data_IF_097102092448
#
_entry.id   IF_097102092448
#
_cell.length_a   1.000
_cell.length_b   1.000
_cell.length_c   1.000
_cell.angle_alpha   90.00
_cell.angle_beta   90.00
_cell.angle_gamma   90.00
#
_symmetry.space_group_name_H-M   'P 1'
#
loop_
_entity.id
_entity.type
_entity.pdbx_description
1 polymer ?
#
# COMPACT_ATOMS: atom_id res chain seq x y z
N UNK A 1 -17.63 -14.04 6.27
CA UNK A 1 -18.27 -14.29 7.55
C UNK A 1 -17.90 -13.06 8.90
N UNK A 2 -16.85 -12.17 8.79
CA UNK A 2 -16.08 -11.12 9.29
C UNK A 2 -16.95 -9.96 8.69
N UNK A 3 -17.13 -9.67 7.44
CA UNK A 3 -17.65 -8.79 7.17
C UNK A 3 -19.00 -8.63 7.07
N UNK A 4 -19.72 -10.10 7.55
CA UNK A 4 -21.52 -10.42 7.64
C UNK A 4 -21.53 -10.12 9.04
N UNK A 5 -20.45 -10.01 9.83
CA UNK A 5 -20.68 -9.79 11.67
C UNK A 5 -20.21 -8.11 11.75
N UNK A 6 -20.64 -7.58 10.86
CA UNK A 6 -20.13 -6.24 10.76
C UNK A 6 -18.76 -5.57 10.76
N UNK A 7 -17.95 -6.25 10.85
CA UNK A 7 -16.19 -5.95 10.72
C UNK A 7 -16.41 -4.69 9.18
N UNK A 8 -15.97 -3.27 9.03
CA UNK A 8 -15.66 -2.50 8.12
C UNK A 8 -14.23 -2.81 7.25
N UNK A 9 -13.11 -3.17 7.76
CA UNK A 9 -12.03 -3.17 7.70
C UNK A 9 -11.00 -4.39 7.92
N UNK A 10 -10.67 -4.90 7.10
CA UNK A 10 -9.66 -6.28 7.38
C UNK A 10 -8.02 -5.88 7.69
N UNK A 11 -7.29 -6.35 8.63
CA UNK A 11 -6.61 -6.18 8.47
C UNK A 11 -5.32 -7.07 8.28
N UNK A 12 -4.49 -7.09 7.31
CA UNK A 12 -3.60 -7.91 6.84
C UNK A 12 -2.05 -8.01 7.61
N UNK A 13 -1.73 -8.67 8.35
CA UNK A 13 -0.71 -9.00 9.33
C UNK A 13 0.43 -8.91 8.27
N UNK A 14 1.31 -7.75 8.41
CA UNK A 14 2.45 -8.39 7.58
C UNK A 14 3.89 -9.41 8.10
N UNK A 15 3.15 -10.02 8.87
CA UNK A 15 4.19 -10.72 9.73
C UNK A 15 3.50 -12.07 10.69
N UNK A 16 2.96 -12.81 9.48
CA UNK A 16 2.34 -14.24 10.54
C UNK A 16 4.05 -14.75 11.29
N UNK A 17 3.53 -14.93 12.71
CA UNK A 17 3.74 -15.93 13.14
C UNK A 17 4.08 -17.30 13.11
N UNK A 18 4.54 -17.67 11.99
CA UNK A 18 4.44 -19.36 10.99
C UNK A 18 5.60 -19.05 9.80
N UNK A 19 6.44 -19.83 9.89
CA UNK A 19 7.68 -20.02 8.60
C UNK A 19 6.32 -20.06 7.49
N UNK A 20 6.45 -19.16 6.21
CA UNK A 20 5.98 -19.20 5.14
C UNK A 20 4.93 -18.73 4.82
N UNK A 21 4.38 -17.94 5.72
CA UNK A 21 2.73 -17.01 5.51
C UNK A 21 3.44 -15.83 5.85
N UNK A 22 3.54 -14.81 4.78
CA UNK A 22 3.47 -13.73 5.12
C UNK A 22 3.46 -12.54 3.99
N UNK A 23 3.01 -11.18 4.06
CA UNK A 23 3.22 -10.36 2.79
C UNK A 23 5.10 -10.24 2.90
N UNK A 24 5.61 -10.72 3.87
CA UNK A 24 7.09 -10.22 3.52
C UNK A 24 7.92 -11.60 4.11
N UNK A 25 8.87 -12.02 3.45
CA UNK A 25 10.24 -13.03 4.07
C UNK A 25 10.94 -12.80 5.21
N UNK A 26 11.43 -13.78 5.59
CA UNK A 26 12.55 -13.74 6.98
C UNK A 26 13.46 -12.68 6.33
N UNK A 27 13.80 -12.57 4.92
CA UNK A 27 14.62 -11.28 4.31
C UNK A 27 14.18 -9.60 4.30
N UNK A 28 12.81 -10.01 3.99
CA UNK A 28 12.03 -8.79 4.39
C UNK A 28 11.37 -8.52 2.65
N UNK A 29 11.49 -9.41 1.77
CA UNK A 29 11.17 -8.96 0.60
C UNK A 29 9.33 -9.63 0.32
N UNK A 30 9.11 -8.59 -0.59
CA UNK A 30 7.35 -8.65 -0.41
C UNK A 30 7.26 -9.45 -1.50
N UNK A 31 5.72 -10.35 -0.87
CA UNK A 31 5.04 -11.37 -1.91
C UNK A 31 4.01 -10.55 -2.13
N UNK A 32 3.92 -10.13 -3.35
CA UNK A 32 2.82 -10.03 -4.05
C UNK A 32 2.13 -10.80 -4.54
N UNK A 33 1.63 -12.15 -4.67
CA UNK A 33 1.08 -12.50 -4.84
C UNK A 33 0.26 -12.75 -3.62
N UNK A 34 0.41 -13.09 -2.68
CA UNK A 34 -0.02 -13.00 -1.41
C UNK A 34 -0.91 -11.83 -1.17
N UNK A 35 -0.21 -10.36 -1.12
CA UNK A 35 -1.30 -9.18 -0.99
C UNK A 35 -2.10 -9.22 -2.10
N UNK A 36 -2.03 -9.63 -3.05
CA UNK A 36 -2.76 -9.74 -4.40
C UNK A 36 -4.15 -10.53 -3.92
N UNK A 37 -4.14 -11.76 -3.56
CA UNK A 37 -4.87 -12.70 -2.79
C UNK A 37 -5.90 -12.17 -2.40
N UNK A 38 -5.72 -11.14 -0.84
CA UNK A 38 -6.39 -10.83 -0.07
C UNK A 38 -7.52 -9.27 -0.75
N UNK A 39 -6.26 -8.60 -1.48
CA UNK A 39 -7.08 -7.93 -2.08
C UNK A 39 -8.36 -8.08 -3.42
N UNK A 40 -7.59 -9.04 -3.88
CA UNK A 40 -9.18 -9.65 -4.74
C UNK A 40 -10.40 -10.19 -3.69
N UNK A 41 -9.68 -10.77 -3.01
CA UNK A 41 -11.23 -11.57 -1.83
C UNK A 41 -12.07 -10.86 -1.33
N UNK A 42 -11.20 -9.69 -1.04
CA UNK A 42 -12.24 -8.83 0.16
C UNK A 42 -12.09 -7.37 -0.58
N UNK A 43 -11.68 -6.82 -1.48
CA UNK A 43 -11.54 -5.77 -2.08
C UNK A 43 -10.27 -4.70 -1.86
N UNK A 44 -9.77 -4.22 -2.24
CA UNK A 44 -8.64 -3.18 -1.49
C UNK A 44 -8.58 -1.97 -1.05
N UNK A 45 -10.01 -1.44 -1.37
CA UNK A 45 -10.59 -0.41 0.14
C UNK A 45 -10.71 -1.11 1.18
N UNK A 46 -11.29 -2.31 1.33
CA UNK A 46 -12.04 -3.46 2.56
C UNK A 46 -10.50 -3.84 3.22
N UNK A 47 -9.38 -4.15 2.63
CA UNK A 47 -8.00 -4.62 2.79
C UNK A 47 -7.23 -3.48 3.66
N UNK A 48 -6.35 -3.64 4.97
CA UNK A 48 -5.42 -2.87 5.02
C UNK A 48 -4.16 -3.50 5.50
N UNK A 49 -3.52 -3.14 5.11
CA UNK A 49 -2.30 -3.79 5.48
C UNK A 49 -1.07 -3.45 6.40
N UNK A 50 -0.75 -4.05 7.07
CA UNK A 50 0.53 -3.44 8.01
C UNK A 50 1.28 -3.21 7.42
N UNK A 51 2.17 -2.21 8.02
CA UNK A 51 3.47 -1.58 7.20
C UNK A 51 4.36 -0.93 8.33
N UNK A 52 4.80 -1.77 8.60
CA UNK A 52 5.43 -1.13 10.15
C UNK A 52 6.78 -0.46 9.94
N UNK A 53 7.70 -0.34 8.81
CA UNK A 53 8.95 0.17 8.26
C UNK A 53 9.00 0.30 7.00
N UNK A 54 9.55 1.20 6.77
CA UNK A 54 9.94 2.06 4.91
C UNK A 54 10.02 1.16 3.85
N UNK A 55 10.71 -0.49 3.65
CA UNK A 55 10.56 -1.27 2.64
C UNK A 55 9.24 -1.57 3.02
N UNK A 56 8.27 -2.16 4.14
CA UNK A 56 6.73 -2.75 3.62
C UNK A 56 5.80 -1.30 3.22
N UNK A 57 6.54 0.28 3.96
CA UNK A 57 5.63 0.69 3.47
C UNK A 57 5.65 0.96 1.77
N UNK A 58 6.63 1.04 1.19
CA UNK A 58 7.15 1.49 -0.06
C UNK A 58 6.42 0.40 -0.85
N UNK A 59 6.89 -0.70 -0.41
CA UNK A 59 6.61 -2.11 -1.35
C UNK A 59 5.26 -2.01 -1.66
N UNK A 60 4.20 -1.62 -0.46
CA UNK A 60 2.65 -2.19 -0.73
C UNK A 60 2.33 -0.56 -1.57
N UNK A 61 2.79 0.24 -1.72
CA UNK A 61 2.68 1.71 -2.47
C UNK A 61 2.68 1.51 -3.75
N UNK A 62 4.37 0.93 -4.18
CA UNK A 62 4.78 0.94 -5.42
C UNK A 62 3.54 -0.37 -6.13
N UNK A 63 3.07 -1.25 -5.49
CA UNK A 63 2.49 -2.56 -5.79
C UNK A 63 0.86 -1.80 -6.50
N UNK A 64 0.34 -1.89 -5.30
CA UNK A 64 -1.18 -1.45 -5.36
C UNK A 64 -1.56 0.13 -5.64
N UNK A 65 -0.64 1.18 -5.60
CA UNK A 65 -0.33 2.52 -5.83
C UNK A 65 -1.20 3.15 -4.70
N UNK A 66 -1.41 4.22 -4.61
CA UNK A 66 -2.18 5.25 -3.78
C UNK A 66 -3.49 5.33 -3.07
N UNK A 67 -4.29 3.91 -3.59
CA UNK A 67 -5.12 3.91 -2.92
C UNK A 67 -5.15 2.89 -1.77
N UNK A 68 -3.75 2.22 -1.12
CA UNK A 68 -3.81 1.26 -0.44
C UNK A 68 -4.26 1.81 1.32
N UNK A 69 -4.89 1.15 1.93
CA UNK A 69 -4.83 1.05 3.04
C UNK A 69 -3.64 0.74 4.03
N UNK A 70 -2.92 1.04 4.20
CA UNK A 70 -1.36 0.97 5.37
C UNK A 70 -2.15 1.18 6.79
N UNK A 71 -1.71 0.33 7.46
CA UNK A 71 -1.80 0.62 9.09
C UNK A 71 -0.42 0.19 10.09
N UNK A 72 -0.16 0.62 11.42
CA UNK A 72 0.93 0.26 12.11
C UNK A 72 2.54 1.16 11.70
N UNK A 73 1.71 2.51 10.90
CA UNK A 73 2.81 2.98 10.11
C UNK A 73 3.26 3.78 11.57
N UNK A 74 4.85 4.05 11.86
CA UNK A 74 5.37 4.80 12.80
C UNK A 74 4.44 6.29 12.95
N UNK A 75 4.46 7.42 13.46
CA UNK A 75 4.27 8.85 13.75
C UNK A 75 5.22 9.08 12.90
N UNK A 76 6.66 8.96 13.19
CA UNK A 76 7.43 9.82 12.65
C UNK A 76 7.70 9.77 10.53
N UNK A 77 6.86 8.67 10.63
CA UNK A 77 7.14 8.34 8.77
C UNK A 77 5.83 8.59 8.50
N UNK A 78 4.82 9.30 8.64
CA UNK A 78 3.47 9.73 8.34
C UNK A 78 3.97 10.71 7.25
N UNK A 79 5.05 11.33 7.72
CA UNK A 79 5.00 12.84 5.86
C UNK A 79 5.73 12.10 5.15
N UNK A 80 6.91 11.05 5.17
CA UNK A 80 7.51 10.18 4.36
C UNK A 80 6.35 9.59 3.64
N UNK A 81 5.39 8.91 4.06
CA UNK A 81 4.83 8.07 3.62
C UNK A 81 3.45 8.83 2.45
N UNK A 82 2.96 9.75 2.95
CA UNK A 82 2.47 10.63 2.53
C UNK A 82 2.73 11.33 1.08
N UNK A 83 4.39 11.49 1.30
CA UNK A 83 5.21 12.35 -0.06
C UNK A 83 5.61 11.25 -0.98
N UNK A 84 5.67 10.08 -0.27
CA UNK A 84 5.83 8.87 -1.62
C UNK A 84 4.57 8.28 -2.13
N UNK A 85 3.31 8.25 -1.50
CA UNK A 85 2.08 8.36 -2.14
C UNK A 85 1.35 8.82 -3.02
N UNK A 86 2.12 9.81 -2.81
CA UNK A 86 1.84 11.67 -3.88
C UNK A 86 2.63 11.62 -5.12
N UNK A 87 3.71 10.54 -5.30
CA UNK A 87 4.53 10.12 -5.55
C UNK A 87 5.86 11.81 -5.90
N UNK A 88 5.98 12.48 -4.97
CA UNK A 88 6.48 13.45 -4.65
C UNK A 88 8.32 12.96 -4.05
N UNK A 89 8.62 11.76 -3.62
CA UNK A 89 9.36 11.46 -3.48
C UNK A 89 10.28 10.53 -5.06
N UNK A 90 11.07 10.74 -5.41
CA UNK A 90 11.98 10.31 -6.28
C UNK A 90 11.83 9.41 -7.39
N UNK A 91 12.03 8.27 -5.76
CA UNK A 91 11.50 6.62 -6.43
C UNK A 91 10.43 6.40 -6.49
N UNK A 92 9.17 7.06 -6.37
CA UNK A 92 8.11 6.93 -6.50
C UNK A 92 7.42 7.89 -7.36
N UNK A 93 8.28 8.94 -7.83
CA UNK A 93 8.08 9.76 -9.24
C UNK A 93 8.56 8.77 -10.66
N UNK A 94 9.24 7.81 -10.07
CA UNK A 94 9.65 6.71 -11.12
C UNK A 94 8.61 5.55 -11.78
N UNK A 95 7.30 5.79 -10.72
CA UNK A 95 6.41 4.31 -10.52
C UNK A 95 5.20 5.08 -11.33
N UNK A 96 4.97 4.63 -12.57
CA UNK A 96 3.68 5.43 -13.55
C UNK A 96 2.05 5.10 -12.63
N UNK A 97 2.26 4.36 -11.02
CA UNK A 97 1.12 3.97 -10.97
C UNK A 97 1.00 5.25 -9.17
N UNK A 98 2.27 5.56 -9.14
CA UNK A 98 2.43 6.95 -8.29
C UNK A 98 2.48 8.24 -8.80
N UNK A 99 3.51 8.32 -9.81
CA UNK A 99 3.46 9.62 -10.50
C UNK A 99 2.33 10.53 -10.92
N UNK A 100 2.56 12.00 -10.33
CA UNK A 100 1.53 13.05 -10.36
C UNK A 100 0.94 12.78 -11.77
N UNK A 101 -0.07 13.22 -11.84
CA UNK A 101 -1.19 13.55 -13.22
C UNK A 101 -0.41 14.77 -13.54
N UNK A 102 -0.08 14.98 -14.91
CA UNK A 102 0.45 16.37 -15.63
C UNK A 102 -1.15 17.41 -15.46
N UNK A 103 -0.72 18.21 -14.89
CA UNK A 103 -1.61 19.75 -14.80
C UNK A 103 -2.58 19.46 -15.81
N UNK A 104 -3.40 19.68 -16.13
CA UNK A 104 -4.53 20.16 -17.34
C UNK A 104 -3.44 21.34 -17.74
N UNK A 105 -3.12 21.58 -18.63
CA UNK A 105 -2.78 22.94 -19.21
C UNK A 105 -4.16 23.96 -19.12
N UNK A 106 -4.02 25.03 -18.14
CA UNK A 106 -4.82 25.91 -17.84
C UNK A 106 -5.04 26.70 -19.25
N UNK A 107 -4.76 26.69 -20.01
CA UNK A 107 -5.40 27.44 -21.35
C UNK A 107 -5.54 25.96 -22.60
N UNK A 108 -6.47 25.77 -23.13
CA UNK A 108 -7.51 24.63 -24.30
C UNK A 108 -7.40 26.00 -25.33
N UNK A 109 -6.61 26.36 -26.16
CA UNK A 109 -7.05 26.90 -27.24
C UNK A 109 -8.00 26.69 -28.22
N UNK A 110 -8.95 27.82 -28.12
CA UNK A 110 -10.46 27.64 -28.97
C UNK A 110 -10.60 27.10 -30.03
#
# INVERSE_FOLDING_TARGET
>A
RWLDAGAVQLVVEARESARGVGLFDDAGCFHPAYADRFADAFGLRTVVFEAPNKPSQFALLDHFGREVHLCNVRLEEILRVEIYRRGLHSDAFARSNLRPARPEPLFQPG
#
